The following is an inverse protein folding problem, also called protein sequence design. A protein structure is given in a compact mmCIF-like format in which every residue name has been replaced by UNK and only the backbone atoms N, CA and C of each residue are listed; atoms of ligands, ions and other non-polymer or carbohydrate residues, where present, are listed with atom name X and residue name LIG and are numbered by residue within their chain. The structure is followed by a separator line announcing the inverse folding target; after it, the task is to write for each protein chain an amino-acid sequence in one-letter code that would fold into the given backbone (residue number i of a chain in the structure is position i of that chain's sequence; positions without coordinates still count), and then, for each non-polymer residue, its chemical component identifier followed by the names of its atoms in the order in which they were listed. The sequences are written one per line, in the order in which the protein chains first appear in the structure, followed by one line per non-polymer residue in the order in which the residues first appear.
data_IF_716156072789
#
_entry.id   IF_716156072789
#
_cell.length_a   1.000
_cell.length_b   1.000
_cell.length_c   1.000
_cell.angle_alpha   90.00
_cell.angle_beta   90.00
_cell.angle_gamma   90.00
#
_symmetry.space_group_name_H-M   'P 1'
#
loop_
_entity.id
_entity.type
_entity.pdbx_description
1 polymer ?
#
# COMPACT_ATOMS: atom_id res chain seq x y z
N UNK A 1 35.65 9.90 56.12
CA UNK A 1 35.39 10.97 55.26
C UNK A 1 34.98 9.91 53.78
N UNK A 2 33.97 10.63 53.39
CA UNK A 2 33.38 9.72 52.32
C UNK A 2 32.87 11.55 51.27
N UNK A 3 34.10 11.55 50.67
CA UNK A 3 33.87 12.81 49.70
C UNK A 3 33.64 12.89 48.56
N UNK A 4 32.86 11.51 48.23
CA UNK A 4 32.22 11.16 47.33
C UNK A 4 31.11 11.24 46.88
N UNK A 5 30.02 11.69 47.95
CA UNK A 5 28.84 11.58 48.55
C UNK A 5 28.36 12.84 47.85
N UNK A 6 29.46 13.85 48.17
CA UNK A 6 29.03 15.24 47.77
C UNK A 6 28.96 15.57 46.34
N UNK A 7 29.85 15.04 45.49
CA UNK A 7 29.88 15.68 44.12
C UNK A 7 29.16 14.32 43.54
N UNK A 8 28.03 13.49 43.46
CA UNK A 8 27.32 13.13 42.91
C UNK A 8 25.77 13.69 43.07
N UNK A 9 25.54 14.70 43.78
CA UNK A 9 23.95 15.38 43.60
C UNK A 9 24.53 16.23 42.34
N UNK A 10 25.28 17.16 42.30
CA UNK A 10 25.50 18.04 41.30
C UNK A 10 25.87 17.80 39.73
N UNK A 11 26.04 16.34 39.74
CA UNK A 11 26.59 15.71 38.33
C UNK A 11 25.02 15.40 37.88
N UNK A 12 24.33 15.16 38.73
CA UNK A 12 23.05 14.30 37.93
C UNK A 12 21.99 15.84 38.18
N UNK A 13 21.79 17.19 38.30
CA UNK A 13 21.60 18.58 38.13
C UNK A 13 22.51 18.97 36.50
N UNK A 14 23.22 18.78 35.91
CA UNK A 14 23.95 19.16 34.99
C UNK A 14 23.61 17.95 33.59
N UNK A 15 23.29 17.67 33.88
CA UNK A 15 23.16 16.16 32.74
C UNK A 15 21.63 16.18 32.67
N UNK A 16 20.84 16.44 33.29
CA UNK A 16 19.36 17.29 32.80
C UNK A 16 19.23 18.46 31.91
N UNK A 17 19.57 18.90 32.30
CA UNK A 17 20.16 20.55 31.38
C UNK A 17 21.08 20.49 29.69
N UNK A 18 21.60 19.32 29.34
CA UNK A 18 22.37 18.95 27.93
C UNK A 18 22.11 17.98 27.12
N UNK A 19 20.92 17.30 27.79
CA UNK A 19 19.73 16.66 26.40
C UNK A 19 18.87 17.96 26.48
N UNK A 20 18.65 18.43 25.16
CA UNK A 20 17.62 19.12 24.48
C UNK A 20 16.66 18.25 24.25
N UNK A 21 15.43 18.75 24.63
CA UNK A 21 14.30 17.85 24.47
C UNK A 21 14.36 17.39 22.97
N UNK A 22 14.36 16.29 22.71
CA UNK A 22 14.45 15.49 21.18
C UNK A 22 13.12 15.63 20.70
N UNK A 23 13.36 16.66 19.93
CA UNK A 23 12.15 16.91 19.22
C UNK A 23 12.36 15.43 18.57
N UNK A 24 11.16 14.63 19.09
CA UNK A 24 10.67 13.37 18.15
C UNK A 24 10.09 14.09 16.70
N UNK A 25 11.28 13.69 16.04
CA UNK A 25 11.06 13.62 14.24
C UNK A 25 10.05 12.68 14.64
N UNK A 26 9.04 13.41 14.02
CA UNK A 26 7.47 12.17 13.89
C UNK A 26 8.22 11.61 12.50
N UNK A 27 8.90 10.51 12.32
CA UNK A 27 8.74 9.84 10.65
C UNK A 27 7.00 9.46 10.74
N UNK A 28 6.64 9.80 10.13
CA UNK A 28 5.17 9.40 9.21
C UNK A 28 5.18 8.34 9.33
N UNK A 29 4.05 7.20 10.20
CA UNK A 29 4.14 5.89 10.02
C UNK A 29 3.53 5.51 8.21
N UNK A 30 4.25 4.68 8.20
CA UNK A 30 4.36 3.65 6.90
C UNK A 30 4.74 4.59 5.50
N UNK A 31 6.23 5.30 5.89
CA UNK A 31 6.93 5.16 4.74
C UNK A 31 7.70 4.17 4.49
N UNK A 32 7.93 3.37 5.72
CA UNK A 32 9.23 2.19 5.52
C UNK A 32 8.26 0.70 5.67
N UNK A 33 8.89 -0.03 4.80
CA UNK A 33 8.46 -1.34 4.45
C UNK A 33 9.62 -2.45 4.58
N UNK A 34 9.10 -3.34 5.12
CA UNK A 34 10.41 -4.49 5.04
C UNK A 34 9.74 -5.72 3.60
N UNK A 35 10.97 -6.04 3.02
CA UNK A 35 11.08 -7.18 2.44
C UNK A 35 10.45 -8.37 3.00
N UNK A 36 9.55 -9.22 2.91
CA UNK A 36 8.91 -10.28 3.22
C UNK A 36 10.12 -11.67 2.62
N UNK A 37 11.05 -11.84 1.66
CA UNK A 37 11.91 -12.31 1.36
C UNK A 37 13.24 -12.40 1.82
N UNK A 38 13.95 -10.94 1.93
CA UNK A 38 14.91 -10.35 3.02
C UNK A 38 15.36 -9.96 3.88
N UNK A 39 14.16 -9.51 4.41
CA UNK A 39 14.02 -8.70 5.99
C UNK A 39 14.41 -6.93 5.55
N UNK A 40 15.11 -7.07 4.25
CA UNK A 40 15.29 -5.39 4.09
C UNK A 40 14.59 -4.53 4.76
N UNK A 41 14.58 -3.36 4.94
CA UNK A 41 13.93 -2.29 5.05
C UNK A 41 13.54 -1.50 3.86
N UNK A 42 12.79 -0.93 3.06
CA UNK A 42 12.77 -0.50 1.77
C UNK A 42 12.01 0.65 2.00
N UNK A 43 12.60 2.04 2.11
CA UNK A 43 11.54 3.09 1.47
C UNK A 43 10.33 3.21 0.39
N UNK A 44 9.29 3.60 0.87
CA UNK A 44 8.49 3.81 -0.23
C UNK A 44 8.32 4.04 -1.10
N UNK A 45 8.55 5.82 -1.20
CA UNK A 45 8.70 6.22 -2.55
C UNK A 45 10.06 5.67 -3.39
N UNK A 46 10.99 5.10 -2.66
CA UNK A 46 12.05 3.98 -3.83
C UNK A 46 11.45 3.06 -4.39
N UNK A 47 10.76 2.06 -3.28
CA UNK A 47 10.26 1.27 -3.81
C UNK A 47 9.15 1.41 -4.92
N UNK A 48 8.56 2.52 -5.21
CA UNK A 48 7.53 2.75 -6.17
C UNK A 48 8.21 3.35 -7.27
N UNK A 49 9.91 3.80 -7.38
CA UNK A 49 10.37 4.26 -8.41
C UNK A 49 10.92 3.02 -9.22
N UNK A 50 10.98 1.44 -8.20
CA UNK A 50 11.56 0.61 -8.69
C UNK A 50 10.42 -0.42 -8.89
N UNK A 51 9.36 0.41 -9.36
CA UNK A 51 8.26 -0.43 -10.08
C UNK A 51 7.78 -1.58 -9.08
N UNK A 52 7.68 -1.02 -7.71
CA UNK A 52 7.48 -2.28 -6.71
C UNK A 52 8.69 -3.65 -6.52
N UNK A 53 9.95 -3.49 -6.62
CA UNK A 53 10.77 -4.73 -6.90
C UNK A 53 11.81 -4.11 -5.93
N UNK A 54 12.50 -5.08 -4.46
CA UNK A 54 13.08 -5.12 -3.66
C UNK A 54 14.64 -4.86 -4.34
N UNK A 55 15.12 -3.99 -3.91
CA UNK A 55 16.52 -3.51 -4.44
C UNK A 55 17.91 -4.69 -4.05
N UNK A 56 17.33 -5.25 -3.03
CA UNK A 56 18.69 -6.43 -2.52
C UNK A 56 18.39 -7.72 -2.98
N UNK A 57 16.85 -7.93 -3.00
CA UNK A 57 16.83 -9.57 -3.28
C UNK A 57 15.83 -9.56 -4.79
N UNK A 58 15.36 -8.94 -5.36
CA UNK A 58 14.40 -8.70 -6.62
C UNK A 58 13.00 -8.78 -6.27
N UNK A 59 13.19 -9.51 -5.01
CA UNK A 59 11.24 -9.72 -4.53
C UNK A 59 10.79 -8.89 -5.17
N UNK A 60 9.33 -9.17 -5.72
CA UNK A 60 8.27 -7.99 -6.11
C UNK A 60 6.81 -8.69 -5.24
N UNK A 61 6.82 -7.41 -5.17
CA UNK A 61 5.70 -6.72 -3.95
C UNK A 61 4.11 -6.77 -4.53
N UNK A 62 3.21 -7.22 -3.69
CA UNK A 62 2.16 -7.20 -4.33
C UNK A 62 1.78 -5.44 -4.47
N UNK A 63 1.45 -5.27 -5.74
CA UNK A 63 0.88 -3.68 -6.24
C UNK A 63 -0.76 -3.40 -5.88
N UNK A 64 -1.02 -2.55 -5.53
CA UNK A 64 -2.65 -2.09 -5.99
C UNK A 64 -3.07 -1.71 -6.92
N UNK A 65 -4.25 -1.41 -7.71
CA UNK A 65 -4.21 -1.06 -8.96
C UNK A 65 -4.01 0.55 -9.08
N UNK A 66 -4.37 1.33 -8.31
CA UNK A 66 -3.87 2.46 -8.34
C UNK A 66 -2.13 2.87 -9.05
N UNK A 67 -1.37 2.45 -8.33
CA UNK A 67 -0.06 2.34 -8.21
C UNK A 67 -0.05 1.41 -9.30
N UNK A 68 -0.42 0.64 -10.07
CA UNK A 68 0.03 -0.16 -11.17
C UNK A 68 0.15 0.77 -11.72
N UNK A 69 -1.49 1.50 -12.10
CA UNK A 69 -2.08 2.69 -13.05
C UNK A 69 -0.75 3.77 -13.30
N UNK A 70 0.00 4.06 -11.95
CA UNK A 70 0.57 5.26 -12.00
C UNK A 70 2.18 4.52 -12.74
N UNK A 71 2.36 3.57 -12.39
CA UNK A 71 3.95 2.87 -12.79
C UNK A 71 3.55 2.49 -14.42
N UNK A 72 2.79 2.38 -14.80
CA UNK A 72 2.25 1.50 -16.22
C UNK A 72 1.99 3.02 -17.40
N UNK A 73 1.22 3.63 -16.73
CA UNK A 73 0.90 4.80 -17.71
C UNK A 73 1.70 6.02 -18.22
N UNK A 74 1.53 6.56 -19.23
CA UNK A 74 2.09 7.77 -19.11
C UNK A 74 1.69 8.95 -18.52
N UNK A 75 2.53 9.81 -17.82
CA UNK A 75 2.17 10.76 -16.51
C UNK A 75 0.74 11.48 -17.45
N UNK A 76 -0.24 11.75 -16.33
CA UNK A 76 -1.53 12.34 -16.64
C UNK A 76 -2.63 11.69 -18.45
N UNK A 77 -2.02 10.13 -18.73
CA UNK A 77 -2.85 9.97 -19.89
C UNK A 77 -3.67 9.21 -19.31
N UNK A 78 -3.82 8.84 -18.23
CA UNK A 78 -5.08 7.74 -18.04
C UNK A 78 -6.33 8.73 -17.52
N UNK A 79 -7.24 7.52 -18.23
CA UNK A 79 -8.79 8.42 -18.03
C UNK A 79 -9.39 6.89 -17.45
N UNK A 80 -10.20 7.04 -16.26
CA UNK A 80 -11.11 5.76 -16.27
C UNK A 80 -12.40 5.76 -16.85
N UNK A 81 -12.63 4.25 -17.27
CA UNK A 81 -13.73 4.40 -17.84
C UNK A 81 -14.55 3.74 -16.99
N UNK A 82 -15.38 4.76 -16.14
CA UNK A 82 -16.87 3.97 -14.99
C UNK A 82 -17.63 3.63 -15.81
N UNK A 83 -17.76 2.11 -15.86
CA UNK A 83 -19.19 2.19 -15.95
C UNK A 83 -20.33 1.92 -14.82
N UNK A 84 -20.70 2.53 -14.60
CA UNK A 84 -21.97 2.95 -13.83
C UNK A 84 -22.56 1.82 -13.92
N UNK A 85 -22.49 0.77 -13.78
CA UNK A 85 -23.69 -0.15 -14.00
C UNK A 85 -24.36 -0.30 -11.81
N UNK A 86 -25.66 0.07 -12.01
CA UNK A 86 -26.63 0.33 -10.65
C UNK A 86 -26.68 -1.51 -10.23
N UNK A 87 -26.03 -1.86 -9.10
CA UNK A 87 -26.38 -3.49 -8.33
C UNK A 87 -27.67 -3.49 -8.50
N UNK A 88 -27.72 -4.39 -9.27
CA UNK A 88 -29.40 -4.66 -8.90
C UNK A 88 -29.11 -6.59 -8.47
N UNK A 89 -29.80 -7.02 -7.30
CA UNK A 89 -29.73 -8.61 -7.14
C UNK A 89 -31.08 -9.36 -7.41
N UNK A 90 -31.06 -9.75 -9.14
CA UNK A 90 -31.75 -10.15 -9.94
C UNK A 90 -32.44 -11.63 -8.76
N UNK A 91 -31.60 -12.12 -8.32
CA UNK A 91 -32.05 -13.25 -8.00
C UNK A 91 -32.02 -13.70 -6.54
N UNK A 92 -32.23 -12.17 -5.81
CA UNK A 92 -32.11 -11.99 -4.48
C UNK A 92 -31.48 -13.32 -3.84
N UNK A 93 -30.03 -13.54 -3.92
CA UNK A 93 -29.57 -14.87 -3.14
C UNK A 93 -29.40 -14.69 -1.83
N UNK A 94 -29.44 -15.86 -0.93
CA UNK A 94 -29.61 -15.78 0.10
C UNK A 94 -28.42 -17.02 0.38
N UNK A 95 -27.27 -16.73 1.04
CA UNK A 95 -27.01 -18.70 1.86
C UNK A 95 -26.77 -18.27 3.58
N UNK A 96 -25.41 -17.96 3.43
CA UNK A 96 -25.48 -17.72 5.16
C UNK A 96 -25.52 -16.10 5.44
N UNK A 97 -25.42 -15.09 3.93
CA UNK A 97 -25.62 -13.61 4.13
C UNK A 97 -26.46 -13.14 2.85
N UNK A 98 -26.61 -12.42 2.86
CA UNK A 98 -27.73 -11.58 1.44
C UNK A 98 -26.32 -11.24 0.99
N UNK A 99 -26.69 -11.39 -0.53
CA UNK A 99 -25.45 -11.05 -1.53
C UNK A 99 -25.42 -9.99 -1.50
N UNK A 100 -26.26 -8.79 -1.18
CA UNK A 100 -25.99 -7.26 -1.16
C UNK A 100 -25.40 -6.89 0.20
N UNK A 101 -25.45 -7.73 1.28
CA UNK A 101 -25.00 -7.48 2.29
C UNK A 101 -23.39 -7.59 2.19
N UNK A 102 -23.05 -8.95 1.80
CA UNK A 102 -21.44 -8.94 1.02
C UNK A 102 -21.03 -7.81 -0.06
N UNK A 103 -21.91 -7.75 -0.84
CA UNK A 103 -21.28 -6.86 -1.83
C UNK A 103 -20.80 -5.27 -0.93
N UNK A 104 -21.97 -4.32 -0.04
CA UNK A 104 -21.37 -3.68 0.84
C UNK A 104 -19.95 -4.01 1.54
N UNK A 105 -19.98 -5.04 2.25
CA UNK A 105 -18.65 -5.67 2.73
C UNK A 105 -17.47 -5.27 2.07
N UNK A 106 -17.48 -5.93 0.68
CA UNK A 106 -16.22 -6.43 0.09
C UNK A 106 -16.02 -4.81 -0.34
N UNK A 107 -16.83 -4.18 -1.18
CA UNK A 107 -16.43 -2.72 -1.09
C UNK A 107 -15.87 -2.01 -0.40
N UNK A 108 -16.35 -1.78 1.41
CA UNK A 108 -15.68 -1.23 2.54
C UNK A 108 -14.40 -1.80 2.61
N UNK A 109 -14.33 -3.13 1.84
CA UNK A 109 -13.23 -3.62 2.68
C UNK A 109 -11.79 -3.25 1.68
N UNK A 110 -12.31 -3.65 0.22
CA UNK A 110 -11.09 -2.98 -0.91
C UNK A 110 -11.36 -1.62 -0.86
N UNK A 111 -12.03 -0.45 -1.03
CA UNK A 111 -11.83 0.93 -1.00
C UNK A 111 -12.47 1.40 -2.57
N UNK A 112 -13.16 -0.07 -3.05
CA UNK A 112 -13.39 0.62 -4.86
C UNK A 112 -14.90 -0.49 -4.82
N UNK A 113 -15.62 0.35 -5.56
CA UNK A 113 -17.47 -0.87 -6.06
C UNK A 113 -16.99 -1.23 -6.36
N UNK A 114 -16.14 -1.32 -7.58
CA UNK A 114 -15.82 -2.49 -8.72
C UNK A 114 -14.54 -3.27 -8.04
N UNK A 115 -14.53 -4.66 -8.78
CA UNK A 115 -13.41 -5.35 -8.94
C UNK A 115 -12.58 -4.90 -9.68
N UNK A 116 -13.21 -4.74 -11.05
CA UNK A 116 -12.13 -4.58 -12.23
C UNK A 116 -12.39 -3.05 -12.65
N UNK A 117 -11.22 -2.71 -12.75
CA UNK A 117 -10.84 -0.89 -13.35
C UNK A 117 -10.18 -0.77 -14.42
N UNK A 118 -11.39 -0.22 -15.18
CA UNK A 118 -10.96 -0.41 -16.66
C UNK A 118 -10.53 1.22 -17.16
N UNK A 119 -9.65 1.71 -18.25
CA UNK A 119 -9.52 3.00 -18.48
C UNK A 119 -8.60 3.01 -19.50
N UNK A 120 -8.51 4.14 -20.21
CA UNK A 120 -7.94 4.15 -21.88
C UNK A 120 -6.70 5.48 -21.39
N UNK A 121 -5.23 5.04 -21.44
CA UNK A 121 -4.55 5.73 -21.43
C UNK A 121 -3.20 5.66 -22.95
N UNK A 122 -1.99 6.11 -22.16
CA UNK A 122 -0.86 6.12 -23.21
C UNK A 122 0.07 5.48 -22.74
N UNK A 123 0.94 4.41 -23.20
CA UNK A 123 1.92 3.79 -23.16
C UNK A 123 3.00 4.26 -23.64
N UNK A 124 4.12 5.00 -23.58
CA UNK A 124 4.83 4.78 -24.62
C UNK A 124 4.67 5.65 -25.93
N UNK A 125 3.50 6.30 -25.42
CA UNK A 125 2.99 7.36 -26.60
C UNK A 125 2.20 6.77 -26.93
N UNK A 126 1.82 5.38 -27.02
CA UNK A 126 0.85 4.47 -27.83
C UNK A 126 -0.70 4.55 -27.01
N UNK A 127 -1.39 4.85 -27.56
CA UNK A 127 -2.85 4.48 -26.82
C UNK A 127 -3.19 3.11 -26.51
N UNK A 128 -3.53 3.06 -25.30
CA UNK A 128 -4.24 1.38 -24.92
C UNK A 128 -5.28 1.49 -24.40
N UNK A 129 -6.14 0.46 -24.32
CA UNK A 129 -7.38 0.21 -22.95
C UNK A 129 -6.39 -1.01 -22.52
N UNK A 130 -6.66 -0.66 -21.21
CA UNK A 130 -6.35 -1.32 -19.81
C UNK A 130 -7.41 -2.03 -19.15
N UNK A 131 -7.49 -3.45 -18.97
CA UNK A 131 -8.17 -4.04 -17.79
C UNK A 131 -7.97 -4.05 -16.64
N UNK A 132 -7.99 -3.78 -15.48
CA UNK A 132 -7.09 -4.41 -14.05
C UNK A 132 -7.75 -4.72 -13.35
N UNK A 133 -7.59 -6.04 -12.68
CA UNK A 133 -8.50 -6.98 -12.09
C UNK A 133 -7.97 -6.75 -10.52
N UNK A 134 -8.61 -6.49 -8.93
CA UNK A 134 -7.94 -6.12 -7.65
C UNK A 134 -7.32 -7.78 -7.07
N UNK A 135 -8.32 -8.76 -7.78
CA UNK A 135 -7.91 -10.30 -7.20
C UNK A 135 -8.10 -10.75 -8.09
N UNK A 136 -6.78 -11.60 -8.66
CA UNK A 136 -6.16 -12.64 -9.70
C UNK A 136 -6.53 -14.00 -9.09
N UNK A 137 -7.55 -14.53 -10.03
CA UNK A 137 -8.14 -15.51 -9.47
C UNK A 137 -6.76 -16.39 -9.97
N UNK A 138 -6.95 -17.18 -9.18
CA UNK A 138 -5.88 -18.43 -9.38
C UNK A 138 -5.82 -19.06 -11.04
N UNK A 139 -4.94 -19.26 -12.27
CA UNK A 139 -4.97 -19.71 -13.19
C UNK A 139 -5.62 -20.94 -12.59
N UNK A 140 -6.61 -21.75 -12.63
CA UNK A 140 -7.35 -23.01 -13.15
C UNK A 140 -5.82 -23.57 -14.18
N UNK A 141 -5.20 -24.61 -13.38
CA UNK A 141 -4.48 -25.29 -13.98
C UNK A 141 -5.67 -26.34 -14.69
N UNK A 142 -5.70 -26.06 -16.21
CA UNK A 142 -6.17 -27.29 -17.38
C UNK A 142 -5.22 -28.37 -16.91
N UNK A 143 -5.65 -29.51 -16.17
CA UNK A 143 -5.32 -30.71 -16.72
C UNK A 143 -6.14 -31.22 -17.70
N UNK A 144 -5.51 -31.74 -18.57
CA UNK A 144 -5.25 -32.52 -19.84
C UNK A 144 -5.60 -33.80 -19.81
#
# INVERSE_FOLDING_TARGET
MNWIKDIIPNIKRNLSQTFGEDKQSKVPEGLWRSCENCGAILYIPELKKSSYVCSKCGHHFKIDVSDRIEVTFDEGSYKSLNLKEDFEDKLNFFDTKKYKDRFIAAAKKSGSDEAISIGLGKIKGKEVVLSLIHISEPTRRRTI
#
